data_IF_869835388946
#
_entry.id   IF_869835388946
#
_cell.length_a   1.000
_cell.length_b   1.000
_cell.length_c   1.000
_cell.angle_alpha   90.00
_cell.angle_beta   90.00
_cell.angle_gamma   90.00
#
_symmetry.space_group_name_H-M   'P 1'
#
loop_
_entity.id
_entity.type
_entity.pdbx_description
1 polymer ?
#
# COMPACT_ATOMS: atom_id res chain seq x y z
N UNK A 1 11.99 3.13 -8.19
CA UNK A 1 11.48 2.62 -7.22
C UNK A 1 10.23 2.78 -7.61
N UNK A 2 9.26 1.55 -6.93
CA UNK A 2 8.10 1.49 -6.81
C UNK A 2 7.45 2.12 -5.55
N UNK A 3 6.38 3.02 -5.33
CA UNK A 3 5.62 3.60 -4.34
C UNK A 3 3.88 2.74 -4.45
N UNK A 4 3.69 1.69 -3.61
CA UNK A 4 2.09 0.98 -3.72
C UNK A 4 0.92 1.21 -3.08
N UNK A 5 1.70 2.23 -2.23
CA UNK A 5 1.01 2.58 -1.38
C UNK A 5 0.95 4.40 -0.78
N UNK A 6 0.18 4.76 -1.57
CA UNK A 6 0.00 6.63 -1.40
C UNK A 6 -1.33 6.79 -1.11
N UNK A 7 -1.70 8.00 -0.78
CA UNK A 7 -3.25 8.90 -0.59
C UNK A 7 -3.08 9.92 -1.71
N UNK A 8 -2.41 10.06 -3.26
CA UNK A 8 -2.43 11.18 -3.67
C UNK A 8 -3.06 11.47 -4.65
N UNK A 9 -4.43 10.69 -4.71
CA UNK A 9 -5.80 10.99 -5.45
C UNK A 9 -6.37 12.65 -4.59
N UNK A 10 -7.23 13.54 -5.59
CA UNK A 10 -7.45 14.76 -4.87
C UNK A 10 -8.93 14.63 -4.18
N UNK A 11 -9.29 15.28 -3.06
CA UNK A 11 -10.12 15.50 -2.17
C UNK A 11 -11.11 14.30 -2.38
N UNK A 12 -10.31 12.53 -2.14
CA UNK A 12 -11.08 11.77 -2.33
C UNK A 12 -10.91 10.85 -0.44
N UNK A 13 -10.17 11.02 0.00
CA UNK A 13 -9.84 10.58 1.81
C UNK A 13 -8.79 11.64 2.23
N UNK A 14 -8.79 11.06 3.32
CA UNK A 14 -7.79 11.97 4.28
C UNK A 14 -6.36 12.17 3.66
N UNK A 15 -5.86 12.07 2.47
CA UNK A 15 -5.17 12.08 1.57
C UNK A 15 -4.90 13.82 0.85
N UNK A 16 -4.66 13.97 -0.17
CA UNK A 16 -4.22 15.40 -0.80
C UNK A 16 -5.80 15.36 -1.02
N UNK A 17 -5.88 17.20 -0.45
CA UNK A 17 -7.07 17.74 -0.40
C UNK A 17 -7.69 18.54 -2.11
N UNK A 18 -7.01 18.82 -2.85
CA UNK A 18 -6.86 19.24 -3.83
C UNK A 18 -6.16 18.60 -5.21
N UNK A 19 -5.83 18.98 -6.06
CA UNK A 19 -4.93 19.08 -7.05
C UNK A 19 -3.59 19.52 -7.11
N UNK A 20 -3.90 20.41 -6.53
CA UNK A 20 -2.08 21.29 -6.44
C UNK A 20 -1.19 20.28 -5.42
N UNK A 21 -1.82 19.98 -4.03
CA UNK A 21 -1.44 18.78 -2.99
C UNK A 21 -0.97 17.87 -3.67
N UNK A 22 -1.81 17.37 -5.07
CA UNK A 22 -2.13 15.77 -5.21
C UNK A 22 -0.24 15.91 -6.08
N UNK A 23 -0.24 17.65 -7.20
CA UNK A 23 0.89 17.73 -8.07
C UNK A 23 2.21 17.52 -7.33
N UNK A 24 2.34 18.13 -5.96
CA UNK A 24 3.31 18.91 -5.17
C UNK A 24 3.78 17.23 -4.27
N UNK A 25 3.13 15.99 -3.95
CA UNK A 25 3.11 15.10 -3.47
C UNK A 25 4.11 14.21 -4.79
N UNK A 26 3.33 14.24 -5.54
CA UNK A 26 3.85 13.38 -6.82
C UNK A 26 4.99 13.57 -7.51
N UNK A 27 5.41 15.24 -7.16
CA UNK A 27 6.81 15.17 -7.38
C UNK A 27 7.98 15.11 -6.53
N UNK A 28 7.75 15.44 -5.48
CA UNK A 28 8.16 14.84 -4.45
C UNK A 28 8.47 13.29 -3.84
N UNK A 29 7.96 12.95 -4.73
CA UNK A 29 7.97 11.27 -5.28
C UNK A 29 9.02 10.98 -6.17
N UNK A 30 8.89 11.84 -7.19
CA UNK A 30 9.44 11.79 -8.05
C UNK A 30 10.89 12.13 -7.98
N UNK A 31 11.33 13.10 -7.28
CA UNK A 31 12.39 13.70 -6.55
C UNK A 31 13.02 12.76 -5.67
N UNK A 32 12.83 11.87 -5.01
CA UNK A 32 12.96 11.11 -4.11
C UNK A 32 13.53 9.49 -5.48
N UNK A 33 13.02 9.49 -6.50
CA UNK A 33 13.52 8.42 -7.44
C UNK A 33 12.64 7.58 -7.49
N UNK A 34 11.25 7.99 -6.87
CA UNK A 34 10.05 7.22 -7.30
C UNK A 34 9.93 7.38 -8.73
N UNK A 35 9.25 6.01 -9.28
CA UNK A 35 9.04 6.23 -11.02
C UNK A 35 7.55 5.80 -11.20
N UNK A 36 7.00 4.46 -10.37
CA UNK A 36 5.39 4.55 -10.54
C UNK A 36 5.23 4.83 -8.68
N UNK A 37 3.90 5.34 -8.96
CA UNK A 37 3.16 5.56 -7.85
C UNK A 37 1.56 4.72 -8.01
N UNK A 38 1.45 3.86 -7.19
CA UNK A 38 -0.32 3.51 -7.15
C UNK A 38 -0.94 4.46 -6.17
N UNK A 39 -1.71 5.01 -6.32
CA UNK A 39 -2.83 5.81 -5.69
C UNK A 39 -3.50 4.85 -5.09
N UNK A 40 -3.84 4.75 -3.71
CA UNK A 40 -4.58 3.75 -2.65
C UNK A 40 -5.32 4.51 -2.01
N UNK A 41 -6.23 4.83 -2.04
CA UNK A 41 -7.15 5.76 -1.50
C UNK A 41 -7.73 5.11 -0.60
N UNK A 42 -8.44 4.88 0.61
CA UNK A 42 -9.18 4.38 1.37
C UNK A 42 -10.71 3.67 0.83
N UNK A 43 -10.96 2.15 1.26
CA UNK A 43 -11.78 1.79 0.46
C UNK A 43 -12.57 1.73 1.93
N UNK A 44 -13.65 1.99 2.52
CA UNK A 44 -14.30 1.91 4.05
C UNK A 44 -15.61 1.59 3.79
N UNK A 45 -15.95 0.29 3.46
CA UNK A 45 -17.70 -0.01 2.88
C UNK A 45 -17.70 -1.50 3.80
N UNK A 46 -18.88 -1.40 3.95
CA UNK A 46 -19.32 -2.73 4.21
C UNK A 46 -20.57 -3.72 3.26
N UNK A 47 -20.09 -3.39 2.31
CA UNK A 47 -21.52 -3.49 1.41
C UNK A 47 -20.82 -3.00 -0.21
N UNK A 48 -21.15 -4.62 -0.69
CA UNK A 48 -20.87 -4.10 -2.55
C UNK A 48 -21.29 -2.93 -3.15
N UNK A 49 -22.61 -2.65 -2.89
CA UNK A 49 -23.14 -0.90 -3.81
C UNK A 49 -21.73 0.25 -3.21
N UNK A 50 -21.64 -0.26 -1.61
CA UNK A 50 -20.17 1.05 -1.44
C UNK A 50 -19.19 0.59 -1.75
N UNK A 51 -18.14 -0.27 -2.30
CA UNK A 51 -17.65 -0.74 -3.39
C UNK A 51 -17.95 -0.07 -4.66
N UNK A 52 -18.81 -0.18 -5.03
CA UNK A 52 -19.13 0.86 -6.58
C UNK A 52 -18.87 1.80 -6.68
N UNK A 53 -19.87 2.51 -5.62
CA UNK A 53 -19.72 4.00 -5.19
C UNK A 53 -18.48 4.66 -5.10
N UNK A 54 -17.92 3.92 -4.10
CA UNK A 54 -16.34 4.16 -3.70
C UNK A 54 -15.42 3.98 -5.39
N UNK A 55 -15.62 2.91 -6.40
CA UNK A 55 -15.20 3.30 -7.41
C UNK A 55 -15.11 4.20 -8.48
N UNK A 56 -16.36 4.72 -8.41
CA UNK A 56 -17.12 6.33 -9.41
C UNK A 56 -16.06 7.12 -8.99
N UNK A 57 -16.48 7.21 -7.43
CA UNK A 57 -15.35 8.24 -7.29
C UNK A 57 -14.29 8.21 -6.92
N UNK A 58 -12.98 7.35 -7.13
CA UNK A 58 -11.62 7.23 -7.46
C UNK A 58 -11.77 7.06 -8.78
N UNK A 59 -12.40 6.97 -9.43
CA UNK A 59 -11.85 7.29 -11.04
C UNK A 59 -12.33 8.81 -11.41
N UNK A 60 -13.44 9.18 -10.91
CA UNK A 60 -13.43 10.40 -11.02
C UNK A 60 -12.19 11.16 -10.32
N UNK A 61 -11.96 11.48 -8.99
CA UNK A 61 -10.79 11.55 -8.72
C UNK A 61 -9.49 12.04 -9.66
N UNK A 62 -9.43 10.66 -10.26
CA UNK A 62 -8.15 10.08 -11.23
C UNK A 62 -8.37 10.67 -12.67
N UNK A 63 -9.13 10.95 -13.27
CA UNK A 63 -9.48 11.80 -14.31
C UNK A 63 -9.46 12.73 -14.38
N UNK A 64 -9.66 13.52 -13.13
CA UNK A 64 -8.82 15.20 -12.90
C UNK A 64 -7.51 15.12 -12.77
N UNK A 65 -6.35 14.56 -12.88
CA UNK A 65 -5.31 14.04 -12.09
C UNK A 65 -4.73 13.69 -13.38
N UNK A 66 -4.86 12.37 -13.91
CA UNK A 66 -4.27 12.13 -15.14
C UNK A 66 -3.99 12.70 -15.92
N UNK A 67 -4.79 13.72 -16.74
CA UNK A 67 -4.31 14.41 -17.76
C UNK A 67 -3.12 15.85 -17.67
N UNK A 68 -3.31 16.30 -16.02
CA UNK A 68 -1.93 17.09 -16.21
C UNK A 68 -0.54 16.58 -15.96
N UNK A 69 -0.68 14.93 -15.26
CA UNK A 69 0.89 14.56 -15.13
C UNK A 69 0.90 13.45 -16.56
N UNK A 70 0.25 13.30 -17.24
CA UNK A 70 0.47 12.12 -18.69
C UNK A 70 1.48 12.97 -19.18
N UNK A 71 2.45 12.00 -19.47
CA UNK A 71 3.46 12.38 -20.53
C UNK A 71 4.55 13.17 -19.98
N UNK A 72 4.47 13.79 -18.92
CA UNK A 72 5.45 14.53 -17.87
C UNK A 72 6.65 13.86 -17.27
N UNK A 73 7.77 14.16 -17.79
CA UNK A 73 8.88 13.59 -17.10
C UNK A 73 8.91 13.63 -15.59
N UNK A 74 8.58 14.77 -15.36
CA UNK A 74 8.15 15.42 -13.60
C UNK A 74 7.86 14.52 -12.66
N UNK A 75 6.50 13.54 -13.28
CA UNK A 75 5.94 13.04 -12.76
C UNK A 75 6.34 11.56 -12.40
N UNK A 76 6.01 10.96 -11.32
CA UNK A 76 6.42 9.22 -11.98
C UNK A 76 4.88 8.90 -12.37
N UNK A 77 4.65 7.23 -13.30
CA UNK A 77 3.79 6.97 -13.31
C UNK A 77 2.63 6.73 -12.57
N UNK A 78 1.71 7.19 -13.13
CA UNK A 78 0.07 6.87 -11.66
C UNK A 78 -0.04 5.51 -12.30
N UNK A 79 -0.48 4.54 -11.04
CA UNK A 79 -1.39 3.36 -11.27
C UNK A 79 -2.57 3.66 -10.02
N UNK A 80 -3.53 2.96 -10.19
CA UNK A 80 -4.31 2.74 -9.92
C UNK A 80 -4.66 1.57 -8.42
N UNK A 81 -4.95 1.45 -7.83
CA UNK A 81 -5.49 0.40 -6.47
C UNK A 81 -6.35 1.19 -5.53
N UNK A 82 -6.35 0.64 -4.66
CA UNK A 82 -7.10 0.52 -2.89
C UNK A 82 -6.56 0.31 -1.79
N UNK A 83 -6.85 1.02 -1.34
CA UNK A 83 -6.12 0.66 0.30
C UNK A 83 -7.79 0.32 1.32
N UNK A 84 -7.89 -1.30 0.87
CA UNK A 84 -9.58 -1.44 1.99
C UNK A 84 -9.30 -1.66 3.14
N UNK A 85 -9.95 -1.28 4.00
CA UNK A 85 -10.40 -1.51 4.91
C UNK A 85 -11.07 -2.93 5.69
N UNK A 86 -10.41 -3.76 5.98
CA UNK A 86 -11.42 -5.24 6.28
C UNK A 86 -11.94 -5.24 7.51
N UNK A 87 -13.41 -4.53 7.71
CA UNK A 87 -14.23 -4.47 8.67
C UNK A 87 -15.14 -5.39 8.62
N UNK A 88 -15.11 -6.52 7.56
CA UNK A 88 -15.49 -7.68 7.41
C UNK A 88 -15.43 -8.48 6.55
N UNK A 89 -15.83 -10.03 6.37
CA UNK A 89 -15.48 -10.74 5.49
C UNK A 89 -15.96 -10.11 4.24
N UNK A 90 -15.06 -9.74 3.08
CA UNK A 90 -15.67 -9.18 2.20
C UNK A 90 -15.20 -10.29 0.30
N UNK A 91 -15.27 -11.68 1.01
CA UNK A 91 -15.08 -12.76 0.13
C UNK A 91 -16.25 -12.51 -0.81
N UNK A 92 -17.36 -12.30 -0.81
CA UNK A 92 -18.73 -12.80 -1.31
C UNK A 92 -18.77 -11.53 -2.12
N UNK A 93 -18.11 -10.52 -1.94
CA UNK A 93 -18.37 -9.06 -2.79
C UNK A 93 -18.18 -8.89 -4.21
N UNK A 94 -19.02 -9.31 -5.08
CA UNK A 94 -18.93 -8.97 -6.69
C UNK A 94 -17.91 -8.55 -7.44
N UNK A 95 -17.66 -7.31 -6.70
CA UNK A 95 -16.56 -6.21 -7.84
C UNK A 95 -15.52 -5.82 -6.46
N UNK A 96 -14.99 -6.86 -5.75
CA UNK A 96 -13.71 -6.78 -4.76
C UNK A 96 -12.83 -7.43 -5.57
N UNK A 97 -12.52 -7.64 -7.02
CA UNK A 97 -11.88 -7.58 -7.84
C UNK A 97 -11.30 -6.45 -8.53
N UNK A 98 -12.22 -5.58 -8.39
CA UNK A 98 -11.83 -4.06 -8.75
C UNK A 98 -11.19 -3.27 -7.84
N UNK A 99 -10.92 -3.92 -6.50
CA UNK A 99 -10.09 -3.06 -5.65
C UNK A 99 -8.78 -3.31 -5.29
N UNK A 100 -8.89 -4.45 -6.77
CA UNK A 100 -6.61 -4.64 -6.62
C UNK A 100 -6.01 -3.87 -7.26
N UNK A 101 -4.91 -3.68 -7.44
CA UNK A 101 -3.65 -2.95 -7.97
C UNK A 101 -4.48 -3.58 -9.38
N UNK A 102 -4.24 -1.67 -10.14
CA UNK A 102 -4.50 -2.29 -11.72
C UNK A 102 -4.02 -3.35 -12.52
N UNK A 103 -4.41 -4.06 -13.16
CA UNK A 103 -4.30 -4.88 -13.79
C UNK A 103 -3.38 -6.21 -13.09
N UNK A 104 -3.85 -6.60 -12.00
CA UNK A 104 -3.27 -7.72 -11.50
C UNK A 104 -4.46 -8.36 -10.41
N UNK A 105 -3.82 -9.14 -9.77
CA UNK A 105 -4.95 -10.09 -8.85
C UNK A 105 -4.56 -9.41 -7.29
N UNK A 106 -3.23 -8.75 -6.77
CA UNK A 106 -2.98 -7.82 -5.66
C UNK A 106 -4.27 -7.45 -4.74
N UNK A 107 -4.53 -7.11 -3.46
CA UNK A 107 -5.69 -6.04 -3.04
C UNK A 107 -4.79 -6.45 -1.76
N UNK A 108 -4.49 -4.91 -1.22
CA UNK A 108 -4.10 -4.24 0.01
C UNK A 108 -4.84 -4.47 1.04
N UNK A 109 -4.87 -4.77 1.55
CA UNK A 109 -5.99 -4.67 2.98
C UNK A 109 -5.65 -3.97 3.91
N UNK A 110 -6.18 -3.08 4.84
CA UNK A 110 -5.91 -2.51 6.29
C UNK A 110 -6.44 -3.44 7.20
N UNK A 111 -6.00 -3.88 7.86
CA UNK A 111 -6.46 -4.77 9.01
C UNK A 111 -7.15 -3.49 10.37
N UNK A 112 -8.16 -3.95 10.78
CA UNK A 112 -9.04 -2.61 11.85
C UNK A 112 -7.90 -3.35 13.42
N UNK A 113 -7.82 -2.34 13.83
CA UNK A 113 -7.13 -2.27 15.52
C UNK A 113 -8.11 -3.14 16.33
N UNK A 114 -7.58 -4.43 16.62
CA UNK A 114 -8.62 -4.97 18.06
C UNK A 114 -9.53 -6.00 17.15
N UNK A 115 -9.12 -6.37 16.43
CA UNK A 115 -9.92 -7.44 15.94
C UNK A 115 -8.85 -8.63 15.93
N UNK A 116 -9.62 -9.98 16.30
CA UNK A 116 -9.01 -10.96 16.86
C UNK A 116 -8.20 -11.75 15.64
N UNK A 117 -6.83 -11.76 15.68
CA UNK A 117 -5.88 -12.43 14.43
C UNK A 117 -6.44 -13.44 13.81
N UNK A 118 -7.14 -14.37 14.39
CA UNK A 118 -7.67 -15.79 13.67
C UNK A 118 -8.78 -15.60 12.91
N UNK A 119 -9.78 -14.30 13.30
CA UNK A 119 -10.81 -14.08 12.39
C UNK A 119 -10.07 -13.05 11.46
N UNK A 120 -9.00 -12.19 11.14
CA UNK A 120 -8.49 -11.45 10.73
C UNK A 120 -7.72 -12.78 8.92
N UNK A 121 -7.12 -14.06 9.88
CA UNK A 121 -6.39 -14.84 9.08
C UNK A 121 -7.78 -15.88 8.11
N UNK A 122 -9.10 -15.28 8.58
CA UNK A 122 -10.13 -16.62 8.25
C UNK A 122 -10.34 -15.60 6.84
N UNK A 123 -10.70 -14.45 7.25
CA UNK A 123 -11.25 -13.49 5.85
C UNK A 123 -10.21 -13.33 5.11
N UNK A 124 -8.80 -13.22 5.30
CA UNK A 124 -8.18 -13.02 4.35
C UNK A 124 -7.57 -14.56 3.70
N UNK A 125 -7.81 -15.92 4.29
CA UNK A 125 -8.12 -16.66 3.42
C UNK A 125 -9.51 -17.07 2.80
N UNK A 126 -10.36 -16.36 2.78
CA UNK A 126 -11.83 -16.39 2.13
C UNK A 126 -11.12 -15.59 0.95
N UNK A 127 -10.60 -14.46 1.08
CA UNK A 127 -10.16 -13.60 -0.43
C UNK A 127 -9.35 -14.10 -0.84
N UNK A 128 -7.77 -14.85 -0.56
CA UNK A 128 -7.23 -16.08 -0.96
C UNK A 128 -7.84 -16.89 -2.17
N UNK A 129 -8.98 -17.71 -1.58
CA UNK A 129 -9.70 -18.69 -2.23
C UNK A 129 -10.37 -18.50 -3.25
N UNK A 130 -10.51 -16.77 -3.65
CA UNK A 130 -11.07 -16.39 -4.72
C UNK A 130 -10.31 -15.83 -6.05
N UNK A 131 -8.85 -16.22 -5.48
CA UNK A 131 -8.01 -16.28 -6.35
C UNK A 131 -7.80 -14.96 -6.44
N UNK A 132 -7.49 -14.10 -5.77
CA UNK A 132 -6.69 -12.93 -4.83
C UNK A 132 -5.41 -13.38 -4.19
N UNK A 133 -4.71 -12.02 -4.08
CA UNK A 133 -3.32 -12.12 -3.37
C UNK A 133 -3.70 -10.93 -2.78
N UNK A 134 -3.70 -11.32 -1.49
CA UNK A 134 -3.55 -10.44 -0.46
C UNK A 134 -1.79 -9.66 0.22
N UNK A 135 -2.39 -8.51 0.14
CA UNK A 135 -0.80 -7.68 0.35
C UNK A 135 -1.73 -6.39 1.87
N UNK A 136 -0.78 -6.90 3.37
CA UNK A 136 -1.10 -6.16 4.20
C UNK A 136 -0.57 -5.09 4.32
N UNK A 137 -1.50 -3.69 4.58
CA UNK A 137 -1.19 -2.37 4.56
C UNK A 137 -0.19 -2.57 6.13
N UNK A 138 1.07 -1.68 5.95
CA UNK A 138 1.53 -0.98 6.91
C UNK A 138 1.95 -2.19 8.31
N UNK A 139 1.97 -3.63 8.25
CA UNK A 139 2.20 -4.06 9.28
C UNK A 139 3.30 -3.66 10.21
N UNK A 140 3.70 -2.79 10.04
CA UNK A 140 4.81 -2.44 11.05
C UNK A 140 3.79 -1.43 12.10
N UNK A 141 2.37 -0.54 12.21
CA UNK A 141 1.65 -0.41 12.73
C UNK A 141 0.61 -1.43 13.46
N UNK A 142 0.61 -2.60 13.46
CA UNK A 142 -0.13 -3.24 14.16
C UNK A 142 0.56 -3.95 14.79
N UNK A 143 0.39 -3.13 16.28
CA UNK A 143 0.66 -4.02 17.84
C UNK A 143 0.90 -5.57 17.65
N UNK A 144 -0.40 -6.08 17.44
CA UNK A 144 -0.40 -7.66 17.57
C UNK A 144 0.32 -8.52 15.92
N UNK A 145 1.23 -7.39 15.62
CA UNK A 145 1.83 -8.04 14.28
C UNK A 145 2.18 -10.09 14.21
N UNK A 146 2.82 -9.86 15.49
CA UNK A 146 3.28 -10.97 15.84
C UNK A 146 2.43 -12.24 15.82
N UNK A 147 0.87 -12.31 16.55
CA UNK A 147 0.04 -12.80 15.88
C UNK A 147 -0.20 -13.26 14.99
N UNK A 148 -0.44 -11.97 14.43
CA UNK A 148 -0.99 -12.09 12.88
C UNK A 148 -0.50 -13.01 11.85
N UNK A 149 1.13 -12.66 11.71
CA UNK A 149 2.47 -13.53 11.21
C UNK A 149 1.93 -14.85 11.55
N UNK A 150 1.68 -15.40 12.94
CA UNK A 150 1.82 -16.83 13.17
C UNK A 150 0.56 -17.32 12.08
N UNK A 151 -0.60 -16.78 12.60
CA UNK A 151 -2.23 -17.27 11.95
C UNK A 151 -1.76 -17.39 10.31
N UNK A 152 -1.10 -16.22 9.90
CA UNK A 152 -0.83 -16.28 8.40
C UNK A 152 0.37 -17.02 7.64
N UNK A 153 1.11 -18.28 8.63
CA UNK A 153 1.66 -18.73 8.71
C UNK A 153 1.22 -20.24 7.34
N UNK A 154 2.65 -19.82 6.22
CA UNK A 154 2.61 -20.77 5.08
C UNK A 154 1.42 -20.29 4.12
N UNK A 155 0.92 -18.85 4.64
CA UNK A 155 0.06 -18.54 3.25
C UNK A 155 1.23 -17.78 2.08
N UNK A 156 0.41 -17.28 0.76
CA UNK A 156 1.56 -16.12 -0.35
C UNK A 156 0.98 -15.02 0.22
N UNK A 157 0.79 -14.56 1.18
CA UNK A 157 0.13 -13.08 1.84
C UNK A 157 1.95 -12.47 1.67
N UNK A 158 1.73 -10.94 1.38
CA UNK A 158 2.38 -10.00 1.19
C UNK A 158 2.52 -9.17 2.24
N UNK A 159 3.45 -8.44 2.68
CA UNK A 159 3.27 -7.57 4.02
C UNK A 159 4.19 -6.05 3.61
N UNK A 160 2.81 -5.23 3.39
CA UNK A 160 4.03 -3.75 2.93
C UNK A 160 4.26 -3.52 4.59
N UNK A 161 5.53 -2.39 4.31
CA UNK A 161 6.29 -1.93 5.43
C UNK A 161 6.43 -0.30 4.94
N UNK A 162 6.06 0.35 5.50
CA UNK A 162 5.58 2.33 6.08
C UNK A 162 7.60 2.81 6.01
N UNK A 163 7.89 3.34 4.63
CA UNK A 163 9.25 3.76 4.43
C UNK A 163 9.91 4.87 5.82
N UNK A 164 9.00 5.39 6.68
CA UNK A 164 9.27 5.93 7.56
C UNK A 164 9.51 4.75 8.97
N UNK A 165 9.83 4.07 8.92
CA UNK A 165 10.30 2.61 10.19
C UNK A 165 11.71 2.50 9.46
N UNK A 166 12.52 3.16 8.26
CA UNK A 166 13.56 3.05 8.10
C UNK A 166 14.36 4.69 9.20
N UNK A 167 13.45 5.50 9.09
CA UNK A 167 14.00 6.55 9.75
C UNK A 167 14.67 6.57 11.52
N UNK A 168 13.84 5.86 11.96
CA UNK A 168 13.86 5.87 13.80
C UNK A 168 14.47 4.54 13.91
N UNK A 169 15.51 4.25 15.10
CA UNK A 169 15.35 3.22 15.79
C UNK A 169 15.31 1.81 16.14
N UNK A 170 14.08 2.69 16.76
CA UNK A 170 12.51 1.78 17.04
C UNK A 170 12.35 0.61 16.35
N UNK A 171 11.81 1.65 14.66
CA UNK A 171 11.71 1.15 13.44
C UNK A 171 12.83 0.18 13.06
N UNK A 172 13.85 0.62 12.88
CA UNK A 172 14.76 -0.28 12.32
C UNK A 172 14.96 -1.49 13.06
N UNK A 173 14.71 -1.76 14.46
CA UNK A 173 14.34 -2.80 15.60
C UNK A 173 13.36 -3.53 15.11
N UNK A 174 12.35 -3.24 14.87
CA UNK A 174 11.25 -3.95 14.41
C UNK A 174 11.39 -4.19 13.13
N UNK A 175 11.85 -3.55 12.29
CA UNK A 175 12.43 -4.30 10.25
C UNK A 175 13.42 -5.54 10.62
N UNK A 176 14.22 -5.45 11.97
CA UNK A 176 15.35 -6.40 12.07
C UNK A 176 14.68 -8.20 12.28
N UNK A 177 13.52 -7.72 13.14
CA UNK A 177 12.45 -8.46 13.10
C UNK A 177 11.35 -9.25 12.37
N UNK A 178 11.06 -8.62 11.57
CA UNK A 178 10.39 -8.99 10.36
C UNK A 178 11.34 -9.87 9.53
N UNK A 179 12.41 -8.96 9.59
CA UNK A 179 13.10 -9.85 8.44
C UNK A 179 13.56 -10.97 8.67
N UNK A 180 13.17 -11.65 9.95
CA UNK A 180 13.51 -12.70 10.12
C UNK A 180 12.47 -14.22 9.71
N UNK A 181 10.98 -13.49 9.38
CA UNK A 181 10.09 -14.11 10.07
C UNK A 181 9.74 -15.35 8.70
N UNK A 182 10.42 -14.85 7.04
CA UNK A 182 10.54 -15.65 5.73
C UNK A 182 9.32 -15.46 4.80
N UNK A 183 8.65 -14.00 5.80
CA UNK A 183 7.65 -13.44 4.97
C UNK A 183 8.05 -12.56 3.91
N UNK A 184 7.34 -12.88 2.14
CA UNK A 184 8.12 -11.35 1.52
C UNK A 184 7.38 -9.77 2.05
N UNK A 185 8.13 -8.93 1.36
CA UNK A 185 8.00 -7.20 1.94
C UNK A 185 8.11 -6.84 0.94
N UNK A 186 7.33 -5.32 0.17
CA UNK A 186 7.88 -3.99 0.06
C UNK A 186 7.56 -3.24 0.85
N UNK A 187 8.34 -2.35 0.34
CA UNK A 187 7.95 -0.75 1.07
C UNK A 187 7.50 0.27 0.26
N UNK A 188 6.44 0.94 1.00
CA UNK A 188 5.97 2.14 0.62
C UNK A 188 5.74 3.22 1.24
N UNK A 189 5.28 4.42 0.64
CA UNK A 189 5.63 5.37 1.58
C UNK A 189 4.16 5.96 2.36
N UNK A 190 2.96 5.75 2.44
CA UNK A 190 1.74 5.46 2.84
C UNK A 190 1.78 7.44 2.76
N UNK A 191 2.15 7.90 1.73
CA UNK A 191 1.83 9.42 2.09
C UNK A 191 0.50 10.04 1.36
N UNK A 192 0.33 11.05 2.57
CA UNK A 192 -0.91 11.67 2.50
C UNK A 192 -0.72 12.94 2.44
N UNK A 193 0.33 13.63 2.29
CA UNK A 193 0.61 15.34 2.36
C UNK A 193 1.67 15.69 2.35
N UNK A 194 1.86 17.02 2.26
CA UNK A 194 3.28 17.80 1.96
C UNK A 194 3.81 18.05 3.40
N UNK A 195 3.52 17.82 4.45
CA UNK A 195 4.63 18.05 5.78
C UNK A 195 4.49 17.26 6.82
N UNK A 196 3.86 16.59 6.98
CA UNK A 196 3.76 15.11 8.04
C UNK A 196 3.76 13.77 7.34
N UNK A 197 3.20 13.44 6.62
CA UNK A 197 2.62 11.88 6.14
C UNK A 197 3.51 11.99 4.65
N UNK A 198 5.01 12.68 4.46
CA UNK A 198 5.39 12.57 3.16
C UNK A 198 6.00 11.52 2.87
N UNK A 199 6.46 11.54 1.62
CA UNK A 199 7.21 10.47 1.16
C UNK A 199 8.85 10.47 1.48
N UNK A 200 9.18 9.28 2.00
CA UNK A 200 10.28 9.31 2.20
C UNK A 200 11.41 8.31 1.81
N UNK A 201 10.70 7.58 0.79
CA UNK A 201 11.26 6.70 0.25
C UNK A 201 13.02 6.59 -0.31
N UNK A 202 13.25 7.81 -0.72
CA UNK A 202 14.69 7.85 -1.30
C UNK A 202 15.43 7.95 0.18
N UNK A 203 14.89 8.46 1.35
CA UNK A 203 15.57 8.31 2.39
C UNK A 203 15.81 6.97 3.12
N UNK A 204 14.97 6.47 3.16
CA UNK A 204 14.71 5.44 3.46
C UNK A 204 15.01 3.58 2.91
N UNK A 205 15.46 4.17 1.80
CA UNK A 205 16.53 3.37 0.57
C UNK A 205 17.98 3.52 1.18
N UNK A 206 18.44 4.48 1.04
CA UNK A 206 19.22 4.97 1.43
C UNK A 206 20.32 4.70 2.64
N UNK A 207 18.99 4.28 4.00
CA UNK A 207 19.54 4.06 4.82
C UNK A 207 19.63 2.66 4.79
N UNK A 208 18.40 2.22 3.83
CA UNK A 208 18.27 0.26 3.98
C UNK A 208 19.80 -0.04 3.16
N UNK A 209 20.23 0.51 2.61
CA UNK A 209 21.67 0.18 1.32
C UNK A 209 22.49 0.07 2.38
N UNK A 210 22.37 0.78 3.49
CA UNK A 210 23.71 1.14 4.55
C UNK A 210 23.62 0.40 6.10
N UNK A 211 22.43 -0.26 6.42
CA UNK A 211 21.87 -1.06 7.17
C UNK A 211 21.78 -2.65 7.04
N UNK A 212 20.61 -2.71 5.65
CA UNK A 212 20.44 -3.90 5.86
C UNK A 212 20.70 -4.75 4.27
N UNK A 213 22.04 -3.58 3.51
CA UNK A 213 22.18 -3.99 1.85
C UNK A 213 21.75 -4.47 0.93
N UNK A 214 21.85 -5.97 1.35
CA UNK A 214 21.48 -6.68 0.06
C UNK A 214 19.96 -6.83 -0.48
N UNK A 215 18.99 -6.19 0.75
CA UNK A 215 17.36 -6.02 1.13
C UNK A 215 16.84 -5.13 0.71
N UNK A 216 18.09 -4.14 0.07
CA UNK A 216 17.43 -2.84 -0.04
C UNK A 216 16.59 -2.72 -2.18
N UNK A 217 17.50 -3.79 -2.70
CA UNK A 217 16.76 -3.95 -3.70
C UNK A 217 15.67 -4.60 -4.21
N UNK A 218 15.26 -5.59 -3.21
CA UNK A 218 14.29 -6.44 -3.16
C UNK A 218 13.00 -5.63 -2.31
N UNK A 219 12.92 -5.05 -1.38
CA UNK A 219 12.20 -4.35 -0.58
C UNK A 219 11.77 -3.07 -1.61
N UNK A 220 12.32 -2.01 -2.08
CA UNK A 220 11.85 -0.80 -2.95
C UNK A 220 11.45 -0.97 -3.98
N UNK A 221 11.91 -2.24 -5.09
CA UNK A 221 11.94 -2.62 -6.68
C UNK A 221 11.23 -3.62 -7.06
N UNK A 222 11.88 -4.90 -6.75
CA UNK A 222 12.10 -6.30 -7.12
C UNK A 222 10.46 -6.97 -6.95
N UNK A 223 10.48 -6.91 -5.44
CA UNK A 223 8.91 -7.70 -5.16
C UNK A 223 7.77 -6.50 -5.45
N UNK A 224 7.80 -5.10 -5.21
CA UNK A 224 6.64 -4.55 -5.88
C UNK A 224 6.59 -4.55 -7.64
N UNK A 225 7.86 -4.96 -8.28
CA UNK A 225 7.72 -4.79 -9.78
C UNK A 225 7.03 -6.57 -10.14
N UNK A 226 7.23 -7.29 -9.45
CA UNK A 226 6.84 -9.17 -9.44
C UNK A 226 4.92 -8.63 -9.05
N UNK A 227 4.73 -7.75 -8.31
CA UNK A 227 3.27 -7.88 -8.44
C UNK A 227 2.48 -7.36 -9.99
N UNK A 228 3.30 -6.84 -10.89
CA UNK A 228 2.98 -6.64 -11.70
C UNK A 228 3.48 -7.60 -13.39
N UNK A 229 3.82 -8.48 -12.86
CA UNK A 229 4.74 -9.54 -14.30
C UNK A 229 3.66 -10.36 -14.61
#
# INVERSE_FOLDING_TARGET
>A
MFDLHSHVLPALDDGAKNIEMSLEMLKSAKMQGVNTVCATPHCITDSDEGVVSFLEKRRASYEKLLPIIENKDEYPKLLLGCEVYLGCDMSEFEHLKELCYEGTNYILLEMPSGTEPGVLAEWIYNISIKGLRPVIAHIDRCPDYEEIMEELEGTDVIFQINASQFLTMSGRRLLKKLFKTGFDFFVSSDMHNTTSRVCVMGQARSICEKKFKEKADMLFSKQASMLFS
#
